data_IF_403226966966
#
_entry.id   IF_403226966966
#
_cell.length_a   1.000
_cell.length_b   1.000
_cell.length_c   1.000
_cell.angle_alpha   90.00
_cell.angle_beta   90.00
_cell.angle_gamma   90.00
#
_symmetry.space_group_name_H-M   'P 1'
#
loop_
_entity.id
_entity.type
_entity.pdbx_description
1 polymer ?
#
# COMPACT_ATOMS: atom_id res chain seq x y z
N UNK A 1 -23.15 -22.48 15.53
CA UNK A 1 -23.38 -21.73 14.60
C UNK A 1 -22.26 -20.32 14.70
N UNK A 2 -21.62 -20.13 13.60
CA UNK A 2 -21.04 -18.67 12.87
C UNK A 2 -19.98 -18.05 13.97
N UNK A 3 -19.02 -18.33 13.68
CA UNK A 3 -17.52 -17.74 13.72
C UNK A 3 -17.70 -16.49 12.82
N UNK A 4 -17.54 -15.22 13.61
CA UNK A 4 -17.80 -13.84 13.16
C UNK A 4 -16.27 -13.66 12.57
N UNK A 5 -15.98 -13.93 11.41
CA UNK A 5 -14.68 -13.10 10.95
C UNK A 5 -15.21 -12.22 10.54
N UNK A 6 -14.28 -11.11 11.23
CA UNK A 6 -14.30 -9.81 11.63
C UNK A 6 -13.52 -9.93 10.00
N UNK A 7 -14.27 -9.92 9.24
CA UNK A 7 -14.04 -9.43 7.63
C UNK A 7 -13.12 -7.88 7.88
N UNK A 8 -11.76 -7.74 7.95
CA UNK A 8 -11.22 -6.86 7.33
C UNK A 8 -11.92 -6.54 6.08
N UNK A 9 -12.77 -5.68 5.80
CA UNK A 9 -13.05 -5.04 4.53
C UNK A 9 -11.93 -4.71 3.68
N UNK A 10 -11.65 -5.80 2.97
CA UNK A 10 -10.98 -5.64 1.46
C UNK A 10 -12.22 -4.87 0.39
N UNK A 11 -12.02 -3.51 0.24
CA UNK A 11 -12.66 -3.21 -0.97
C UNK A 11 -11.60 -2.95 -2.00
N UNK A 12 -12.26 -4.08 -2.34
CA UNK A 12 -11.14 -3.55 -4.11
C UNK A 12 -12.30 -2.87 -5.26
N UNK A 13 -11.43 -1.55 -5.13
CA UNK A 13 -12.28 -0.75 -5.84
C UNK A 13 -11.34 -0.89 -6.90
N UNK A 14 -11.86 -1.53 -8.18
CA UNK A 14 -11.21 -1.23 -9.47
C UNK A 14 -11.31 0.08 -9.66
N UNK A 15 -10.50 1.00 -9.34
CA UNK A 15 -10.35 2.33 -10.06
C UNK A 15 -9.16 2.23 -10.82
N UNK A 16 -9.28 2.37 -12.14
CA UNK A 16 -9.37 2.59 -13.61
C UNK A 16 -7.53 2.35 -13.92
N UNK A 17 -6.88 2.38 -12.72
CA UNK A 17 -5.45 2.27 -12.80
C UNK A 17 -4.38 0.57 -12.82
N UNK A 18 -5.59 -0.32 -12.93
CA UNK A 18 -4.90 -1.69 -13.14
C UNK A 18 -4.53 -1.99 -11.59
N UNK A 19 -4.50 -1.56 -10.47
CA UNK A 19 -4.39 -2.22 -9.08
C UNK A 19 -5.57 -2.24 -8.20
N UNK A 20 -4.73 -2.92 -7.20
CA UNK A 20 -6.08 -2.97 -6.02
C UNK A 20 -5.37 -2.36 -4.86
N UNK A 21 -6.53 -1.56 -4.67
CA UNK A 21 -6.53 -0.45 -3.16
C UNK A 21 -6.54 -1.39 -1.93
N UNK A 22 -5.61 -0.56 -1.11
CA UNK A 22 -5.38 -1.34 0.33
C UNK A 22 -5.37 -0.42 1.23
N UNK A 23 -6.35 -0.16 2.65
CA UNK A 23 -6.25 1.10 3.02
C UNK A 23 -6.05 0.79 4.38
N UNK A 24 -5.05 1.66 5.27
CA UNK A 24 -4.86 1.05 6.59
C UNK A 24 -4.03 2.19 7.21
N UNK A 25 -4.00 2.22 8.42
CA UNK A 25 -3.35 3.50 8.99
C UNK A 25 -3.81 5.00 8.99
N UNK A 26 -4.37 5.14 8.37
CA UNK A 26 -5.20 6.53 7.46
C UNK A 26 -4.46 6.69 6.28
N UNK A 27 -3.49 5.58 5.77
CA UNK A 27 -3.22 6.03 4.34
C UNK A 27 -3.82 4.54 3.78
N UNK A 28 -3.44 4.93 1.67
CA UNK A 28 -4.15 3.86 0.85
C UNK A 28 -2.82 3.54 0.15
N UNK A 29 -2.70 2.49 -0.23
CA UNK A 29 -1.79 1.52 -0.99
C UNK A 29 -2.75 1.31 -2.20
N UNK A 30 -2.21 1.52 -3.39
CA UNK A 30 -2.52 1.16 -5.06
C UNK A 30 -1.53 0.02 -4.93
N UNK A 31 -1.71 -1.34 -4.94
CA UNK A 31 -0.64 -2.05 -5.63
C UNK A 31 -1.29 -2.74 -7.08
N UNK A 32 0.02 -3.13 -7.85
CA UNK A 32 -0.65 -4.09 -8.89
C UNK A 32 -1.50 -5.28 -8.65
N UNK A 33 -2.34 -5.93 -9.32
CA UNK A 33 -3.20 -6.93 -9.57
C UNK A 33 -2.19 -8.56 -10.03
N UNK A 34 -1.21 -8.14 -9.38
CA UNK A 34 -0.57 -9.64 -9.25
C UNK A 34 -0.61 -10.76 -8.02
N UNK A 35 -0.41 -11.61 -7.92
CA UNK A 35 -0.40 -12.69 -7.01
C UNK A 35 0.63 -12.49 -5.62
N UNK A 36 -0.21 -11.74 -4.22
CA UNK A 36 1.00 -11.19 -3.38
C UNK A 36 -0.32 -11.22 -2.15
N UNK A 37 0.18 -11.23 -0.84
CA UNK A 37 0.11 -11.63 0.06
C UNK A 37 -0.19 -9.88 0.87
N UNK A 38 -1.15 -8.93 1.00
CA UNK A 38 -1.19 -7.77 1.79
C UNK A 38 -2.37 -8.26 3.50
N UNK A 39 -1.68 -7.49 4.22
CA UNK A 39 -2.20 -7.44 5.57
C UNK A 39 -2.17 -5.76 5.80
N UNK A 40 -3.47 -5.28 6.11
CA UNK A 40 -3.90 -3.68 6.37
C UNK A 40 -4.74 -3.86 7.68
N UNK A 41 -4.33 -2.66 8.55
CA UNK A 41 -5.29 -2.10 9.74
C UNK A 41 -4.70 -1.26 9.88
N UNK A 42 -4.93 -1.19 11.47
CA UNK A 42 -4.67 0.38 12.33
C UNK A 42 -3.44 0.33 12.54
N UNK A 43 -2.77 -0.64 12.42
CA UNK A 43 -0.90 -0.54 12.37
C UNK A 43 -0.18 -0.13 11.26
N UNK A 44 -1.15 -0.05 10.04
CA UNK A 44 -0.29 0.09 8.68
C UNK A 44 -0.96 -0.94 7.80
N UNK A 45 0.14 -0.99 6.68
CA UNK A 45 -0.40 -1.63 5.31
C UNK A 45 0.87 -2.18 5.45
N UNK A 46 0.50 -3.87 5.00
CA UNK A 46 1.99 -4.29 4.21
C UNK A 46 1.75 -5.07 3.47
N UNK A 47 2.29 -5.23 2.23
CA UNK A 47 2.15 -5.63 0.45
C UNK A 47 3.52 -6.35 0.67
N UNK A 48 3.15 -7.43 0.06
CA UNK A 48 4.50 -8.41 -0.97
C UNK A 48 3.81 -9.04 -1.95
N UNK A 49 4.38 -8.93 -2.88
CA UNK A 49 4.51 -9.66 -4.42
C UNK A 49 5.12 -10.04 -4.83
N UNK A 50 5.78 -10.51 -6.44
CA UNK A 50 7.11 -11.16 -6.61
C UNK A 50 7.86 -9.74 -7.07
N UNK A 51 6.95 -8.66 -7.59
CA UNK A 51 7.68 -7.53 -7.83
C UNK A 51 8.12 -6.79 -6.83
N UNK A 52 7.16 -6.65 -5.92
CA UNK A 52 7.36 -5.48 -5.11
C UNK A 52 7.02 -6.06 -3.48
N UNK A 53 7.73 -5.28 -2.52
CA UNK A 53 7.11 -5.69 -1.45
C UNK A 53 7.07 -4.03 -0.52
N UNK A 54 6.34 -3.66 -0.06
CA UNK A 54 6.07 -2.17 0.40
C UNK A 54 5.33 -2.46 1.56
N UNK A 55 5.74 -1.42 3.04
CA UNK A 55 5.20 -1.63 4.04
C UNK A 55 5.47 -0.02 4.34
N UNK A 56 4.40 -0.23 5.60
CA UNK A 56 4.04 1.10 5.98
C UNK A 56 3.22 1.48 7.45
N UNK A 57 3.79 2.10 8.39
CA UNK A 57 3.13 2.27 9.69
C UNK A 57 1.75 3.26 9.09
N UNK A 58 1.82 3.82 8.02
CA UNK A 58 0.59 5.49 8.33
C UNK A 58 1.46 6.19 8.31
N UNK A 59 2.84 6.58 9.08
CA UNK A 59 3.65 7.75 9.15
C UNK A 59 4.95 7.41 8.13
N UNK A 60 5.74 6.50 7.92
CA UNK A 60 6.39 6.09 6.76
C UNK A 60 6.29 4.83 5.63
N UNK A 61 6.38 5.30 4.24
CA UNK A 61 6.50 4.55 3.27
C UNK A 61 8.01 3.69 3.41
N UNK A 62 8.14 2.66 3.18
CA UNK A 62 9.16 1.63 2.70
C UNK A 62 8.37 0.83 1.51
N UNK A 63 9.49 1.18 0.56
CA UNK A 63 9.05 -0.15 -0.32
C UNK A 63 10.54 -0.54 -1.30
N UNK A 64 10.60 -2.09 -1.45
CA UNK A 64 11.81 -2.87 -1.62
C UNK A 64 12.86 -2.65 -0.67
N UNK A 65 12.81 -2.58 0.59
CA UNK A 65 13.63 -1.98 1.63
C UNK A 65 13.96 -0.79 1.92
N UNK A 66 13.38 -0.06 0.75
CA UNK A 66 13.90 1.59 0.69
C UNK A 66 12.94 2.47 1.01
N UNK A 67 13.38 3.39 2.01
CA UNK A 67 12.42 4.26 2.41
C UNK A 67 12.37 5.04 1.86
N UNK A 68 10.84 5.82 1.47
CA UNK A 68 9.98 7.02 0.37
C UNK A 68 9.92 8.04 1.43
N UNK A 69 10.20 8.20 2.90
CA UNK A 69 9.99 9.13 3.67
C UNK A 69 8.62 9.47 4.01
N UNK A 70 8.14 10.04 4.77
CA UNK A 70 7.31 10.14 6.00
C UNK A 70 5.48 10.30 4.66
N UNK A 71 4.17 9.62 5.47
CA UNK A 71 3.06 9.64 5.06
C UNK A 71 2.59 10.53 5.79
N UNK A 72 1.06 10.80 5.32
CA UNK A 72 0.17 11.37 6.23
C UNK A 72 -1.04 10.75 5.92
N UNK A 73 -1.87 11.04 7.10
CA UNK A 73 -3.33 10.38 6.80
C UNK A 73 -4.37 10.88 5.67
N UNK A 74 -4.73 10.29 4.55
CA UNK A 74 -5.37 10.42 3.31
C UNK A 74 -4.37 10.52 2.41
N UNK A 75 -2.74 10.24 2.41
CA UNK A 75 -1.78 10.02 1.60
C UNK A 75 -2.66 9.07 0.61
N UNK A 76 -2.38 8.71 -0.36
CA UNK A 76 -2.38 7.51 -1.51
C UNK A 76 -1.04 7.24 -2.51
N UNK A 77 -0.53 6.48 -2.10
CA UNK A 77 0.81 5.52 -2.45
C UNK A 77 0.52 4.83 -3.70
N UNK A 78 0.79 4.74 -4.81
CA UNK A 78 0.61 3.87 -6.12
C UNK A 78 1.80 3.32 -6.43
N UNK A 79 1.85 2.11 -6.61
CA UNK A 79 3.17 1.32 -6.40
C UNK A 79 2.30 0.15 -7.36
N UNK A 80 1.35 0.68 -8.10
CA UNK A 80 1.58 -0.33 -9.74
C UNK A 80 1.91 -0.20 -11.09
N UNK A 81 3.27 0.73 -10.32
CA UNK A 81 4.68 0.91 -11.67
C UNK A 81 5.60 0.64 -10.38
N UNK A 82 6.56 -0.25 -11.01
CA UNK A 82 7.12 -1.03 -10.03
C UNK A 82 8.92 0.20 -10.17
N UNK A 83 8.88 0.86 -11.08
CA UNK A 83 9.93 1.76 -10.94
C UNK A 83 9.53 3.22 -10.69
N UNK A 84 8.51 3.67 -10.87
CA UNK A 84 8.36 5.10 -10.05
C UNK A 84 6.55 4.54 -9.18
N UNK A 85 7.30 5.19 -7.85
CA UNK A 85 6.37 5.30 -6.83
C UNK A 85 6.20 6.21 -6.52
N UNK A 86 4.68 6.65 -6.61
CA UNK A 86 3.75 8.11 -6.59
C UNK A 86 3.08 8.23 -5.36
N UNK A 87 2.93 9.34 -4.60
CA UNK A 87 2.30 9.89 -3.20
C UNK A 87 1.04 10.52 -4.10
N UNK A 88 0.04 10.62 -3.39
CA UNK A 88 -0.96 11.40 -4.60
C UNK A 88 -0.33 12.11 -5.67
N UNK A 89 -0.24 10.76 -6.23
CA UNK A 89 0.25 11.18 -8.35
C UNK A 89 1.15 11.78 -8.86
N UNK A 90 2.04 12.04 -7.10
CA UNK A 90 3.35 12.93 -7.52
C UNK A 90 4.45 11.77 -7.49
N UNK A 91 5.33 12.08 -8.14
CA UNK A 91 6.52 10.59 -8.23
C UNK A 91 7.71 11.23 -6.65
N UNK A 92 8.02 10.05 -6.16
CA UNK A 92 8.47 10.00 -5.12
C UNK A 92 9.90 9.24 -5.15
N UNK A 93 11.26 9.52 -4.94
CA UNK A 93 12.06 8.99 -4.61
C UNK A 93 12.47 8.55 -3.39
N UNK A 94 13.26 7.07 -3.50
CA UNK A 94 13.81 6.79 -2.22
C UNK A 94 14.77 7.64 -1.52
N UNK A 95 14.25 8.33 -0.33
CA UNK A 95 15.50 8.73 0.63
C UNK A 95 16.47 7.75 0.92
N UNK A 96 17.76 7.91 -0.05
CA UNK A 96 18.88 7.11 0.35
C UNK A 96 19.41 7.52 1.56
N UNK A 97 19.74 6.77 2.64
CA UNK A 97 20.31 6.20 3.39
C UNK A 97 21.78 6.13 3.32
#
# INVERSE_FOLDING_TARGET
MAAALAGCKVSVNTGGDGGRRLEGAGVAFVVPMETGKAQFGLGGINYQSNTITANTDGKQLTVNGLSYGALQAGDVVSLTDPSTIKVNGQPRVAGGG
#
